data_IF_024002568046
#
_entry.id   IF_024002568046
#
_cell.length_a   1.000
_cell.length_b   1.000
_cell.length_c   1.000
_cell.angle_alpha   90.00
_cell.angle_beta   90.00
_cell.angle_gamma   90.00
#
_symmetry.space_group_name_H-M   'P 1'
#
loop_
_entity.id
_entity.type
_entity.pdbx_description
1 polymer ?
#
# COMPACT_ATOMS: atom_id res chain seq x y z
N UNK A 1 8.35 44.32 9.90
CA UNK A 1 8.76 44.72 8.69
C UNK A 1 8.70 43.76 7.52
N UNK A 2 7.87 43.66 6.53
CA UNK A 2 7.94 42.82 5.40
C UNK A 2 8.75 42.86 4.34
N UNK A 3 9.67 42.19 3.86
CA UNK A 3 10.38 42.22 2.98
C UNK A 3 9.93 42.32 1.58
N UNK A 4 10.15 42.91 1.06
CA UNK A 4 10.51 43.30 -0.43
C UNK A 4 10.68 42.24 -1.05
N UNK A 5 9.78 41.80 -2.00
CA UNK A 5 10.06 40.57 -2.92
C UNK A 5 11.84 40.65 -3.47
N UNK A 6 12.23 39.71 -4.07
CA UNK A 6 13.66 39.97 -4.48
C UNK A 6 13.87 40.27 -5.82
N UNK A 7 13.17 40.29 -6.73
CA UNK A 7 12.94 40.87 -7.99
C UNK A 7 12.10 42.09 -8.27
N UNK A 8 12.61 42.55 -9.67
CA UNK A 8 11.67 44.35 -9.86
C UNK A 8 10.74 43.38 -10.62
N UNK A 9 9.42 43.61 -10.17
CA UNK A 9 7.86 43.18 -10.59
C UNK A 9 7.17 43.28 -9.62
N UNK A 10 5.64 43.48 -10.48
CA UNK A 10 4.34 44.27 -9.46
C UNK A 10 4.41 42.89 -8.70
N UNK A 11 3.66 43.52 -7.37
CA UNK A 11 3.49 42.60 -5.91
C UNK A 11 2.72 41.96 -6.40
N UNK A 12 1.49 42.32 -7.61
CA UNK A 12 0.43 41.27 -8.23
C UNK A 12 1.15 39.88 -8.42
N UNK A 13 2.52 40.19 -9.29
CA UNK A 13 2.83 38.38 -9.87
C UNK A 13 3.37 37.91 -8.58
N UNK A 14 3.28 38.13 -6.89
CA UNK A 14 4.09 37.34 -6.12
C UNK A 14 2.80 36.93 -5.30
N UNK A 15 3.27 36.39 -4.42
CA UNK A 15 2.12 35.32 -3.33
C UNK A 15 3.36 35.17 -2.08
N UNK A 16 2.78 35.95 -0.76
CA UNK A 16 3.58 35.55 0.08
C UNK A 16 3.23 34.14 1.13
N UNK A 17 3.89 33.63 0.91
CA UNK A 17 3.71 31.89 1.66
C UNK A 17 3.98 31.85 3.00
N UNK A 18 3.25 31.66 3.88
CA UNK A 18 3.69 31.67 5.72
C UNK A 18 3.66 29.96 5.87
N UNK A 19 4.35 29.10 5.90
CA UNK A 19 4.89 27.54 6.62
C UNK A 19 5.62 27.73 8.10
N UNK A 20 5.17 26.93 8.50
CA UNK A 20 5.89 26.59 10.09
C UNK A 20 7.15 26.79 9.98
N UNK A 21 7.70 26.51 9.00
CA UNK A 21 9.37 26.45 8.81
C UNK A 21 9.50 27.57 8.26
N UNK A 22 9.10 28.12 7.02
CA UNK A 22 9.72 29.07 6.33
C UNK A 22 8.58 30.34 5.93
N UNK A 23 9.18 31.69 5.81
CA UNK A 23 8.26 32.70 5.07
C UNK A 23 9.21 33.41 4.33
N UNK A 24 8.13 33.50 2.68
CA UNK A 24 8.67 33.75 2.03
C UNK A 24 7.77 34.19 0.84
N UNK A 25 8.21 35.04 -0.45
CA UNK A 25 7.97 35.28 -0.99
C UNK A 25 7.80 34.31 -2.41
N UNK A 26 6.88 33.82 -3.18
CA UNK A 26 7.26 33.28 -4.30
C UNK A 26 5.90 33.80 -5.63
N UNK A 27 6.23 33.92 -6.42
CA UNK A 27 5.37 33.47 -7.70
C UNK A 27 4.34 33.07 -7.73
N UNK A 28 3.34 33.58 -8.37
CA UNK A 28 1.80 33.10 -8.65
C UNK A 28 2.15 32.28 -9.77
N UNK A 29 0.83 31.12 -9.22
CA UNK A 29 1.40 30.01 -10.09
C UNK A 29 0.24 30.54 -11.95
N UNK A 30 0.61 30.42 -12.99
CA UNK A 30 0.30 31.12 -13.78
C UNK A 30 0.73 32.70 -14.44
N UNK A 31 1.91 33.29 -13.66
CA UNK A 31 2.49 34.78 -13.77
C UNK A 31 3.69 34.42 -15.04
N UNK A 32 3.72 32.90 -14.68
CA UNK A 32 5.33 32.92 -15.47
C UNK A 32 5.00 32.21 -17.10
N UNK A 33 4.72 32.46 -18.44
CA UNK A 33 4.65 31.88 -19.14
C UNK A 33 4.61 30.14 -19.37
N UNK A 34 4.04 29.45 -19.84
CA UNK A 34 4.20 28.02 -19.59
C UNK A 34 5.63 27.70 -19.35
N UNK A 35 6.50 26.88 -18.59
CA UNK A 35 7.51 26.58 -18.29
C UNK A 35 7.83 25.78 -19.33
N UNK A 36 8.90 25.84 -20.37
CA UNK A 36 8.91 23.98 -21.33
C UNK A 36 9.88 23.67 -20.61
N UNK A 37 8.64 22.22 -20.05
CA UNK A 37 9.52 21.01 -19.42
C UNK A 37 10.73 20.76 -20.34
N UNK A 38 11.87 20.34 -19.97
CA UNK A 38 12.75 19.40 -20.32
C UNK A 38 11.79 17.71 -20.96
N UNK A 39 12.35 17.35 -21.24
CA UNK A 39 12.08 16.09 -22.38
C UNK A 39 11.90 14.91 -21.32
N UNK A 40 12.90 15.35 -20.09
CA UNK A 40 12.61 13.89 -18.77
C UNK A 40 11.55 14.87 -18.12
N UNK A 41 11.02 15.24 -18.00
CA UNK A 41 10.06 16.20 -16.90
C UNK A 41 8.51 15.76 -17.76
N UNK A 42 8.98 15.95 -18.75
CA UNK A 42 7.59 16.01 -19.70
C UNK A 42 7.21 14.41 -19.87
N UNK A 43 8.58 12.94 -19.79
CA UNK A 43 8.35 11.96 -19.35
C UNK A 43 7.73 11.51 -17.97
N UNK A 44 8.62 12.13 -17.21
CA UNK A 44 7.58 11.99 -15.74
C UNK A 44 6.67 12.47 -15.64
N UNK A 45 6.08 13.29 -15.96
CA UNK A 45 4.70 14.11 -15.82
C UNK A 45 3.71 12.96 -16.71
N UNK A 46 4.39 12.48 -18.28
CA UNK A 46 3.07 11.66 -18.81
C UNK A 46 2.85 9.95 -17.88
N UNK A 47 4.28 10.15 -16.94
CA UNK A 47 4.15 8.50 -16.25
C UNK A 47 3.38 8.54 -15.65
N UNK A 48 3.46 9.97 -14.40
CA UNK A 48 2.42 10.47 -13.64
C UNK A 48 1.14 10.06 -13.31
N UNK A 49 0.72 10.98 -15.00
CA UNK A 49 -1.14 10.81 -15.32
C UNK A 49 -1.43 9.86 -15.66
N UNK A 50 -0.64 8.66 -15.81
CA UNK A 50 -1.17 6.93 -16.17
C UNK A 50 -1.11 6.19 -14.56
N UNK A 51 -0.09 6.47 -14.12
CA UNK A 51 0.46 6.00 -12.32
C UNK A 51 -0.91 6.45 -11.44
N UNK A 52 -1.59 7.68 -11.61
CA UNK A 52 -1.98 7.80 -10.57
C UNK A 52 -3.25 7.48 -10.50
N UNK A 53 -4.19 7.25 -11.45
CA UNK A 53 -5.56 7.13 -11.93
C UNK A 53 -5.19 5.61 -11.43
N UNK A 54 -4.38 4.80 -11.50
CA UNK A 54 -4.16 3.34 -11.52
C UNK A 54 -3.94 3.00 -10.02
N UNK A 55 -3.01 3.98 -9.08
CA UNK A 55 -2.88 3.29 -8.03
C UNK A 55 -4.10 3.89 -6.97
N UNK A 56 -5.34 4.96 -7.35
CA UNK A 56 -6.43 4.95 -6.69
C UNK A 56 -7.13 4.30 -6.94
N UNK A 57 -7.53 3.62 -8.09
CA UNK A 57 -7.87 1.89 -8.35
C UNK A 57 -7.76 0.84 -7.39
N UNK A 58 -6.14 0.95 -7.46
CA UNK A 58 -5.86 -0.06 -6.17
C UNK A 58 -6.25 0.17 -5.10
N UNK A 59 -6.17 1.38 -4.44
CA UNK A 59 -6.11 1.89 -3.27
C UNK A 59 -8.15 1.83 -2.90
N UNK A 60 -8.92 2.31 -4.02
CA UNK A 60 -10.12 1.53 -3.92
C UNK A 60 -10.47 0.31 -3.90
N UNK A 61 -10.03 -0.69 -4.82
CA UNK A 61 -10.19 -1.73 -4.78
C UNK A 61 -9.55 -2.59 -3.31
N UNK A 62 -9.26 -2.31 -2.87
CA UNK A 62 -8.76 -2.92 -1.21
C UNK A 62 -9.13 -2.24 -0.16
N UNK A 63 -9.81 -0.88 -0.47
CA UNK A 63 -10.64 -0.34 0.78
C UNK A 63 -11.11 -0.96 1.91
N UNK A 64 -11.83 -1.68 1.43
CA UNK A 64 -12.73 -2.95 2.22
C UNK A 64 -11.64 -3.17 3.52
N UNK A 65 -10.65 -3.84 3.03
CA UNK A 65 -9.46 -4.51 3.63
C UNK A 65 -8.97 -3.55 4.33
N UNK A 66 -8.61 -2.01 3.86
CA UNK A 66 -7.71 -1.24 4.96
C UNK A 66 -8.42 -0.82 6.20
N UNK A 67 -9.64 -0.96 6.85
CA UNK A 67 -9.95 -1.18 8.34
C UNK A 67 -9.05 -1.31 9.06
N UNK A 68 -8.41 -0.36 10.22
CA UNK A 68 -7.37 -0.37 11.13
C UNK A 68 -6.11 -0.24 10.70
N UNK A 69 -5.95 0.24 9.28
CA UNK A 69 -4.83 0.33 8.87
C UNK A 69 -4.72 2.38 8.44
N UNK A 70 -3.47 2.99 9.00
CA UNK A 70 -3.21 4.18 8.93
C UNK A 70 -2.78 4.02 7.57
N UNK A 71 -3.85 4.66 6.35
CA UNK A 71 -3.22 4.99 4.86
C UNK A 71 -2.35 6.18 4.46
N UNK A 72 -1.58 6.81 5.59
CA UNK A 72 -1.21 8.11 5.24
C UNK A 72 -0.19 8.00 4.47
N UNK A 73 -0.31 8.76 2.82
CA UNK A 73 0.71 8.49 2.02
C UNK A 73 0.83 7.16 1.00
N UNK A 74 -0.50 6.47 1.17
CA UNK A 74 -0.05 4.91 0.68
C UNK A 74 -0.51 5.36 -1.04
N UNK A 75 -1.57 5.76 -1.55
CA UNK A 75 -2.00 6.41 -2.67
C UNK A 75 -0.46 6.65 -3.28
N UNK A 76 0.23 7.87 -2.62
CA UNK A 76 1.57 8.10 -3.64
C UNK A 76 2.92 7.24 -3.37
N UNK A 77 2.84 5.79 -2.97
CA UNK A 77 3.79 4.85 -2.60
C UNK A 77 2.95 4.21 -3.38
N UNK A 78 1.57 3.70 -3.92
CA UNK A 78 1.40 2.95 -5.14
C UNK A 78 1.81 3.77 -6.37
N UNK A 79 1.62 4.97 -6.48
CA UNK A 79 1.95 5.51 -7.23
C UNK A 79 3.29 5.86 -7.97
N UNK A 80 4.43 5.73 -6.99
CA UNK A 80 5.64 5.62 -7.02
C UNK A 80 6.26 4.55 -7.97
N UNK A 81 5.09 3.14 -7.27
CA UNK A 81 5.96 1.87 -7.56
C UNK A 81 5.41 1.69 -9.51
N UNK A 82 3.73 2.09 -9.66
CA UNK A 82 4.09 2.28 -10.83
C UNK A 82 4.06 2.72 -12.02
N UNK A 83 4.88 4.25 -11.38
CA UNK A 83 5.68 5.14 -11.89
C UNK A 83 7.48 4.33 -12.37
N UNK A 84 7.31 3.60 -11.43
CA UNK A 84 8.68 2.71 -11.71
C UNK A 84 8.59 1.13 -12.88
N UNK A 85 7.38 0.58 -12.64
CA UNK A 85 6.62 -0.19 -13.66
C UNK A 85 6.65 0.59 -15.28
N UNK A 86 6.32 2.14 -15.14
CA UNK A 86 6.18 2.57 -16.52
C UNK A 86 7.75 2.81 -17.08
N UNK A 87 8.70 2.81 -16.00
CA UNK A 87 10.10 3.21 -16.56
C UNK A 87 10.46 1.82 -17.12
N UNK A 88 10.08 0.88 -16.50
CA UNK A 88 10.69 -0.28 -16.40
C UNK A 88 10.22 -1.23 -17.66
N UNK A 89 8.74 -1.00 -18.17
CA UNK A 89 8.37 -2.04 -18.50
C UNK A 89 7.19 -1.55 -19.28
N UNK A 90 7.22 -0.33 -19.66
CA UNK A 90 6.30 0.49 -20.57
C UNK A 90 4.86 0.14 -19.82
N UNK A 91 4.12 -0.43 -18.69
CA UNK A 91 3.21 -1.03 -18.42
C UNK A 91 2.76 -0.54 -17.11
N UNK A 92 1.41 -0.67 -16.70
CA UNK A 92 1.28 -0.74 -15.42
C UNK A 92 1.18 -2.29 -14.63
N UNK A 93 2.30 -2.52 -13.38
CA UNK A 93 1.68 -4.10 -13.23
C UNK A 93 1.73 -4.32 -11.81
N UNK A 94 0.56 -5.11 -11.36
CA UNK A 94 0.91 -5.32 -9.65
C UNK A 94 2.27 -5.87 -8.80
N UNK A 95 2.72 -6.53 -9.78
CA UNK A 95 4.59 -6.95 -9.44
C UNK A 95 4.98 -5.76 -8.53
N UNK A 96 5.06 -5.04 -9.26
CA UNK A 96 5.73 -3.97 -8.31
C UNK A 96 5.07 -3.48 -7.28
N UNK A 97 4.19 -3.62 -6.94
CA UNK A 97 4.03 -3.74 -5.21
C UNK A 97 4.25 -4.46 -4.61
N UNK A 98 4.81 -5.88 -5.22
CA UNK A 98 5.54 -6.76 -3.80
C UNK A 98 6.52 -6.47 -2.49
N UNK A 99 6.00 -6.81 -1.70
CA UNK A 99 7.00 -6.43 -0.53
C UNK A 99 6.44 -4.77 0.04
N UNK A 100 5.26 -4.01 -0.34
CA UNK A 100 4.74 -2.69 0.02
C UNK A 100 3.97 -3.31 1.18
N UNK A 101 4.27 -2.76 2.22
CA UNK A 101 3.94 -2.97 3.63
C UNK A 101 2.53 -1.16 3.27
N UNK A 102 1.16 -1.38 3.72
CA UNK A 102 0.11 -0.67 3.77
C UNK A 102 0.34 0.15 4.47
N UNK A 103 1.20 -0.36 5.63
CA UNK A 103 0.40 0.70 7.08
C UNK A 103 2.96 1.21 7.43
N UNK A 104 3.19 1.93 6.62
CA UNK A 104 5.30 2.21 6.94
C UNK A 104 5.30 2.02 8.38
N UNK A 105 5.19 2.51 9.53
CA UNK A 105 5.34 3.09 10.34
C UNK A 105 5.06 1.93 11.33
N UNK A 106 4.28 0.62 11.13
CA UNK A 106 4.05 -0.80 11.64
C UNK A 106 4.11 -1.77 10.40
N UNK A 107 5.37 -2.13 9.57
CA UNK A 107 5.18 -3.40 9.17
C UNK A 107 5.16 -4.68 9.78
N UNK A 108 4.69 -5.22 8.68
CA UNK A 108 4.36 -6.86 9.59
C UNK A 108 5.35 -7.97 10.48
N UNK A 109 6.77 -7.38 10.31
CA UNK A 109 7.79 -8.56 10.85
C UNK A 109 7.61 -8.00 12.14
N UNK A 110 7.57 -6.75 12.49
CA UNK A 110 7.27 -6.15 13.63
C UNK A 110 6.08 -7.15 14.92
N UNK A 111 5.77 -7.76 14.11
CA UNK A 111 4.10 -8.66 14.94
C UNK A 111 4.34 -9.87 14.57
N UNK A 112 4.78 -10.56 13.23
CA UNK A 112 4.67 -11.57 13.31
C UNK A 112 6.19 -12.14 13.45
N UNK A 113 6.70 -13.19 14.19
CA UNK A 113 7.81 -13.80 14.80
C UNK A 113 7.98 -14.75 13.91
N UNK A 114 7.32 -15.69 13.48
CA UNK A 114 7.94 -16.73 12.63
C UNK A 114 7.86 -16.54 11.37
N UNK A 115 7.54 -15.80 10.55
CA UNK A 115 6.81 -15.53 9.37
C UNK A 115 5.83 -16.28 8.86
N UNK A 116 5.81 -16.50 7.25
CA UNK A 116 4.89 -17.42 6.88
C UNK A 116 5.89 -17.53 5.09
N UNK A 117 4.79 -18.34 4.79
CA UNK A 117 5.60 -19.39 3.51
C UNK A 117 4.48 -18.90 2.31
N UNK A 118 5.01 -18.57 1.26
CA UNK A 118 3.55 -18.64 0.22
C UNK A 118 4.31 -19.30 -0.84
N UNK A 119 3.16 -20.42 -1.25
CA UNK A 119 3.41 -21.95 -2.22
C UNK A 119 2.05 -21.32 -2.89
N UNK A 120 2.81 -20.79 -4.57
CA UNK A 120 1.25 -21.18 -5.97
C UNK A 120 1.61 -22.23 -6.57
N UNK A 121 0.58 -22.76 -7.17
CA UNK A 121 0.14 -23.84 -7.40
C UNK A 121 -0.02 -23.49 -9.12
N UNK A 122 -0.24 -23.99 -9.92
CA UNK A 122 -1.65 -23.84 -10.95
C UNK A 122 -2.42 -23.63 -10.94
N UNK A 123 -3.19 -23.97 -10.22
CA UNK A 123 -4.69 -23.08 -9.30
C UNK A 123 -5.00 -22.70 -8.72
N UNK A 124 -3.39 -22.50 -7.53
CA UNK A 124 -4.15 -21.60 -6.13
C UNK A 124 -2.89 -21.40 -5.48
N UNK A 125 -3.27 -20.37 -4.78
CA UNK A 125 -1.75 -19.60 -3.78
C UNK A 125 -2.82 -19.92 -2.64
N UNK A 126 -1.80 -20.68 -1.89
CA UNK A 126 -1.61 -21.02 -0.31
C UNK A 126 -0.61 -20.47 0.12
N UNK A 127 -1.29 -19.48 1.44
CA UNK A 127 -0.76 -19.32 2.95
C UNK A 127 -0.28 -20.40 3.77
N UNK A 128 0.93 -20.43 4.50
CA UNK A 128 1.25 -21.59 5.57
C UNK A 128 1.96 -20.77 6.51
N UNK A 129 1.24 -20.05 7.60
CA UNK A 129 1.31 -19.55 8.63
C UNK A 129 2.09 -20.29 10.15
N UNK A 130 2.85 -20.38 10.51
CA UNK A 130 3.07 -21.41 12.06
C UNK A 130 2.39 -20.46 13.03
N UNK A 131 1.54 -21.23 13.86
CA UNK A 131 1.31 -20.40 14.95
C UNK A 131 0.94 -20.95 16.25
N UNK A 132 1.54 -20.36 17.16
CA UNK A 132 2.03 -20.81 18.69
C UNK A 132 2.18 -20.10 19.52
N UNK A 133 2.07 -19.83 20.41
CA UNK A 133 2.35 -19.07 22.22
C UNK A 133 3.15 -17.92 21.62
N UNK A 134 3.05 -16.63 21.34
CA UNK A 134 3.71 -15.53 20.82
C UNK A 134 4.05 -15.66 19.37
N UNK A 135 3.83 -16.33 18.38
CA UNK A 135 3.56 -16.06 17.06
C UNK A 135 3.60 -14.86 16.46
N UNK A 136 2.71 -13.80 17.29
CA UNK A 136 2.41 -12.33 17.23
C UNK A 136 2.48 -11.64 18.57
N UNK A 137 3.35 -10.84 18.46
CA UNK A 137 3.54 -9.52 19.58
C UNK A 137 2.25 -8.69 19.99
N UNK A 138 1.47 -8.52 20.90
CA UNK A 138 0.98 -7.76 20.92
C UNK A 138 1.62 -6.62 21.59
N UNK A 139 0.79 -5.34 21.22
CA UNK A 139 1.48 -3.91 22.01
C UNK A 139 0.63 -3.97 23.03
N UNK A 140 0.04 -4.16 23.55
CA UNK A 140 -0.82 -4.32 24.91
C UNK A 140 -1.29 -5.67 25.56
N UNK A 141 -1.58 -5.27 27.14
CA UNK A 141 -2.59 -7.01 27.29
C UNK A 141 -3.81 -6.24 26.86
N UNK A 142 -4.33 -5.75 26.38
CA UNK A 142 -5.76 -5.69 26.10
C UNK A 142 -6.05 -6.77 25.14
N UNK A 143 -5.09 -6.69 23.77
CA UNK A 143 -5.43 -7.89 22.88
C UNK A 143 -5.24 -8.90 23.44
N UNK A 144 -6.74 -10.01 22.90
CA UNK A 144 -6.37 -11.33 23.23
C UNK A 144 -6.03 -12.29 22.50
N UNK A 145 -7.12 -11.90 21.01
CA UNK A 145 -6.78 -12.85 19.87
C UNK A 145 -6.55 -12.19 18.88
N UNK A 146 -6.12 -12.94 17.91
CA UNK A 146 -5.76 -12.33 16.15
C UNK A 146 -6.15 -13.49 15.09
N UNK A 147 -6.24 -12.50 13.82
CA UNK A 147 -6.48 -13.43 12.81
C UNK A 147 -5.73 -13.40 11.61
N UNK A 148 -5.98 -14.00 10.54
CA UNK A 148 -5.09 -13.33 9.26
C UNK A 148 -5.92 -13.38 8.39
N UNK A 149 -6.39 -12.51 7.72
CA UNK A 149 -6.78 -11.86 6.11
C UNK A 149 -5.80 -11.94 5.00
N UNK A 150 -5.96 -12.95 4.47
CA UNK A 150 -5.76 -13.53 2.84
C UNK A 150 -6.32 -12.64 1.77
N UNK A 151 -6.18 -11.44 1.16
CA UNK A 151 -6.75 -10.68 -0.12
C UNK A 151 -6.07 -10.52 -1.15
N UNK A 152 -6.49 -11.61 -2.62
CA UNK A 152 -6.30 -11.68 -3.69
C UNK A 152 -6.58 -10.20 -4.28
N UNK A 153 -5.48 -9.32 -4.56
CA UNK A 153 -6.11 -8.24 -5.62
C UNK A 153 -5.66 -8.58 -7.10
N UNK A 154 -6.36 -8.68 -8.12
CA UNK A 154 -6.06 -9.07 -9.37
C UNK A 154 -6.80 -8.36 -10.71
N UNK A 155 -6.07 -8.33 -11.76
CA UNK A 155 -6.98 -7.51 -12.98
C UNK A 155 -5.63 -6.55 -13.65
N UNK A 156 -6.59 -6.08 -14.22
CA UNK A 156 -5.94 -4.93 -15.21
C UNK A 156 -5.98 -3.09 -14.36
N UNK A 157 -4.88 -2.55 -13.56
CA UNK A 157 -5.32 -1.70 -12.74
C UNK A 157 -5.54 -0.37 -13.86
N UNK A 158 -4.89 -0.42 -15.39
CA UNK A 158 -4.90 0.57 -16.09
C UNK A 158 -6.75 0.68 -16.35
N UNK A 159 -7.49 -0.45 -16.42
CA UNK A 159 -8.53 0.10 -16.50
C UNK A 159 -9.50 0.42 -15.38
N UNK A 160 -10.80 0.90 -15.69
CA UNK A 160 -11.68 2.08 -15.02
C UNK A 160 -12.26 0.70 -13.91
N UNK A 161 -12.60 -0.31 -14.52
CA UNK A 161 -12.94 -1.81 -13.38
C UNK A 161 -12.42 -2.74 -14.12
N UNK A 162 -11.12 -2.46 -14.05
CA UNK A 162 -10.25 -3.82 -14.56
C UNK A 162 -10.24 -4.29 -13.34
N UNK A 163 -10.05 -3.91 -11.96
CA UNK A 163 -9.61 -4.61 -10.55
C UNK A 163 -10.55 -5.36 -10.16
N UNK A 164 -10.31 -6.46 -9.80
CA UNK A 164 -11.29 -7.57 -8.71
C UNK A 164 -10.37 -7.50 -7.14
N UNK A 165 -11.30 -7.85 -6.10
CA UNK A 165 -10.44 -8.47 -5.18
C UNK A 165 -11.51 -9.94 -4.42
N UNK A 166 -10.73 -11.15 -3.97
CA UNK A 166 -10.84 -11.73 -3.01
C UNK A 166 -10.19 -11.79 -2.13
N UNK A 167 -11.11 -11.98 -0.73
CA UNK A 167 -11.05 -12.39 0.50
C UNK A 167 -11.05 -13.86 0.88
N UNK A 168 -10.15 -14.50 2.03
CA UNK A 168 -10.63 -15.16 2.85
C UNK A 168 -9.72 -15.11 4.43
N UNK A 169 -10.48 -15.36 5.33
CA UNK A 169 -9.92 -15.35 6.39
C UNK A 169 -9.88 -16.91 7.73
N UNK A 170 -8.79 -16.46 8.34
CA UNK A 170 -8.49 -17.71 9.43
C UNK A 170 -9.51 -17.83 10.24
N UNK A 171 -9.45 -18.60 11.59
CA UNK A 171 -10.33 -18.52 12.40
C UNK A 171 -9.60 -17.60 13.39
N UNK A 172 -9.76 -17.53 14.68
CA UNK A 172 -9.46 -16.77 15.59
C UNK A 172 -8.31 -17.76 16.45
N UNK A 173 -7.41 -17.10 16.87
CA UNK A 173 -5.82 -17.39 17.27
C UNK A 173 -5.65 -16.35 18.86
N UNK A 174 -5.54 -17.39 19.68
CA UNK A 174 -5.26 -16.34 21.13
C UNK A 174 -3.52 -16.00 21.22
N UNK A 175 -3.41 -14.69 21.63
CA UNK A 175 -1.98 -14.24 22.10
C UNK A 175 -1.57 -15.44 22.51
N UNK A 176 -1.93 -15.61 23.64
CA UNK A 176 -1.21 -16.24 24.96
C UNK A 176 -1.91 -18.04 24.64
N UNK A 177 -1.19 -18.80 23.89
CA UNK A 177 -1.95 -20.41 23.52
C UNK A 177 -0.80 -20.77 23.71
N UNK A 178 -0.93 -22.03 24.32
CA UNK A 178 0.02 -23.15 24.67
C UNK A 178 0.12 -24.32 23.42
N UNK A 179 -0.87 -23.84 22.38
CA UNK A 179 -0.72 -24.87 21.14
C UNK A 179 0.03 -24.79 20.12
N UNK A 180 0.10 -25.50 19.52
CA UNK A 180 0.87 -25.27 18.01
C UNK A 180 0.39 -25.66 16.71
N UNK A 181 -0.38 -24.98 15.56
CA UNK A 181 -1.01 -24.66 14.56
C UNK A 181 -0.63 -24.39 13.45
N UNK A 182 -1.10 -24.58 12.50
CA UNK A 182 -0.36 -23.89 10.74
C UNK A 182 -1.64 -23.43 10.27
N UNK A 183 -1.81 -22.16 10.53
CA UNK A 183 -3.02 -21.68 9.66
C UNK A 183 -2.68 -21.67 7.91
N UNK A 184 -3.72 -22.01 7.68
CA UNK A 184 -3.58 -22.53 5.99
C UNK A 184 -4.44 -21.40 5.59
N UNK A 185 -4.80 -20.86 4.57
CA UNK A 185 -5.46 -19.77 3.50
C UNK A 185 -4.73 -20.10 2.16
N UNK A 186 -6.62 -20.05 1.40
CA UNK A 186 -6.32 -20.73 0.13
C UNK A 186 -7.08 -19.86 -0.47
N UNK A 187 -6.88 -19.36 -1.75
CA UNK A 187 -7.13 -18.98 -2.75
C UNK A 187 -7.29 -19.76 -4.26
N UNK A 188 -8.14 -19.43 -5.02
CA UNK A 188 -7.97 -19.20 -6.79
C UNK A 188 -6.98 -19.06 -7.23
N UNK A 189 -5.85 -19.56 -7.97
CA UNK A 189 -5.13 -18.79 -9.06
C UNK A 189 -5.97 -18.08 -10.09
N UNK A 190 -6.06 -16.76 -10.62
CA UNK A 190 -6.77 -16.25 -11.42
C UNK A 190 -6.13 -16.91 -12.55
N UNK A 191 -6.76 -16.66 -14.11
CA UNK A 191 -5.60 -17.37 -14.86
C UNK A 191 -5.58 -16.07 -15.82
N UNK A 192 -4.31 -16.08 -16.32
CA UNK A 192 -3.90 -15.12 -17.04
C UNK A 192 -4.20 -13.21 -17.10
N UNK A 193 -4.35 -12.90 -15.59
CA UNK A 193 -4.76 -11.77 -14.93
C UNK A 193 -3.24 -11.39 -14.14
N UNK A 194 -3.14 -9.88 -14.32
CA UNK A 194 -2.15 -9.58 -13.55
C UNK A 194 -2.52 -9.52 -12.54
N UNK A 195 -2.04 -9.98 -11.07
CA UNK A 195 -2.34 -10.26 -9.54
C UNK A 195 -1.40 -10.07 -8.13
N UNK A 196 -1.86 -9.63 -7.67
CA UNK A 196 -1.23 -9.54 -6.28
C UNK A 196 -1.53 -9.62 -5.03
N UNK A 197 -0.77 -10.57 -4.49
CA UNK A 197 -1.39 -11.47 -2.95
C UNK A 197 -1.23 -9.77 -1.57
N UNK A 198 -1.76 -9.85 -0.82
CA UNK A 198 -2.10 -9.58 0.05
C UNK A 198 -2.18 -10.33 1.55
N UNK A 199 -1.71 -10.16 2.80
CA UNK A 199 -1.90 -10.88 3.89
C UNK A 199 -1.76 -10.01 5.34
N UNK A 200 -2.90 -9.88 5.87
CA UNK A 200 -3.51 -8.66 7.01
C UNK A 200 -3.42 -9.33 8.11
N UNK A 201 -2.63 -8.76 9.45
CA UNK A 201 -3.03 -9.33 10.61
C UNK A 201 -4.39 -8.27 11.21
N UNK A 202 -4.98 -9.09 11.62
CA UNK A 202 -6.09 -8.45 12.04
C UNK A 202 -6.01 -8.52 14.28
N UNK A 203 -6.42 -7.77 15.12
CA UNK A 203 -5.82 -8.31 16.43
C UNK A 203 -7.18 -7.56 16.91
N UNK A 204 -7.68 -8.38 18.32
CA UNK A 204 -8.89 -8.40 19.04
C UNK A 204 -9.04 -7.67 20.06
N UNK A 205 -9.94 -6.86 21.10
CA UNK A 205 -9.67 -7.22 22.44
C UNK A 205 -10.80 -7.52 22.94
N UNK A 206 -10.98 -8.38 23.20
CA UNK A 206 -11.78 -9.30 23.59
C UNK A 206 -12.77 -9.70 22.51
N UNK A 207 -14.03 -9.48 22.32
CA UNK A 207 -14.77 -9.38 21.01
C UNK A 207 -14.86 -8.45 19.97
N UNK A 208 -14.13 -7.52 20.36
CA UNK A 208 -14.32 -6.61 19.68
C UNK A 208 -13.05 -6.47 18.89
N UNK A 209 -13.01 -5.74 17.90
CA UNK A 209 -12.17 -5.26 16.63
C UNK A 209 -11.11 -4.32 17.80
N UNK A 210 -9.69 -4.79 17.55
CA UNK A 210 -9.03 -3.50 18.29
C UNK A 210 -8.75 -1.95 17.97
N UNK A 211 -9.64 -1.18 18.51
CA UNK A 211 -9.47 0.55 18.18
C UNK A 211 -8.20 0.92 17.58
N UNK A 212 -6.98 0.80 18.24
CA UNK A 212 -5.73 1.21 18.23
C UNK A 212 -5.01 0.67 16.58
N UNK A 213 -4.60 1.54 15.61
CA UNK A 213 -4.08 1.39 14.11
C UNK A 213 -2.68 0.21 14.16
N UNK A 214 -2.20 0.51 15.68
CA UNK A 214 -0.99 -0.45 15.52
C UNK A 214 -1.31 -1.97 16.22
N UNK A 215 -2.17 -1.99 16.09
CA UNK A 215 -2.47 -3.63 16.15
C UNK A 215 -2.55 -4.17 15.06
N UNK A 216 -2.95 -3.46 13.79
CA UNK A 216 -3.18 -4.23 12.80
C UNK A 216 -2.15 -3.97 11.26
N UNK A 217 -2.10 -4.84 10.63
CA UNK A 217 -0.73 -5.01 9.64
C UNK A 217 -1.19 -5.42 8.45
N UNK A 218 -0.67 -4.95 7.40
CA UNK A 218 -0.93 -5.39 5.87
C UNK A 218 0.19 -5.17 4.98
N UNK A 219 0.67 -6.23 4.33
CA UNK A 219 1.69 -6.35 2.94
C UNK A 219 1.64 -7.09 2.21
N UNK A 220 1.57 -6.79 0.91
CA UNK A 220 1.80 -7.40 -0.29
C UNK A 220 2.91 -8.34 -0.11
N UNK A 221 2.77 -9.28 -0.19
CA UNK A 221 3.65 -10.53 0.80
C UNK A 221 3.86 -12.12 -0.96
N UNK A 222 3.02 -11.16 -2.33
CA UNK A 222 3.68 -11.99 -3.39
C UNK A 222 2.64 -11.22 -4.31
N UNK A 223 3.27 -12.14 -5.66
CA UNK A 223 2.35 -10.95 -6.72
C UNK A 223 3.50 -12.20 -7.79
N UNK A 224 2.47 -11.99 -9.40
CA UNK A 224 2.93 -12.64 -10.19
C UNK A 224 4.28 -12.35 -10.69
N UNK A 225 5.18 -13.82 -10.85
CA UNK A 225 6.46 -13.07 -11.45
C UNK A 225 5.93 -13.29 -12.82
N UNK A 226 6.92 -12.11 -13.19
CA UNK A 226 6.94 -12.11 -14.90
C UNK A 226 7.45 -13.04 -15.50
N UNK A 227 6.82 -13.58 -16.43
CA UNK A 227 7.83 -14.31 -17.27
C UNK A 227 8.75 -13.70 -18.61
N UNK A 228 10.01 -13.10 -18.08
CA UNK A 228 10.89 -12.87 -18.87
C UNK A 228 10.26 -13.90 -20.21
N UNK A 229 9.56 -13.25 -21.26
CA UNK A 229 9.61 -13.78 -22.79
C UNK A 229 11.13 -13.72 -23.42
#
# INVERSE_FOLDING_TARGET
>A
MIQRPPCPGSLQDYVWVESKERKHWRRKRGSVGVARLNAGYQCASERTKMASPAARRVRSAIEPYLRGITTGRLNNRICNAFRKSLKEKEGIELAYLKGMEMQRDHPMEQMLVFGYTVRTTKKKLRIEIPVEGGSVKAFNNLVTDYYFEMVLLYGDASLERGLKTEGVESKLYPICGEGKDICILELALPKNEDWCLLLKLNSLEGNEVAAHTRHYRMKVISAREQRIG
#
